data_IF_277428577460
#
_entry.id   IF_277428577460
#
_cell.length_a   1.000
_cell.length_b   1.000
_cell.length_c   1.000
_cell.angle_alpha   90.00
_cell.angle_beta   90.00
_cell.angle_gamma   90.00
#
_symmetry.space_group_name_H-M   'P 1'
#
loop_
_entity.id
_entity.type
_entity.pdbx_description
1 polymer ?
#
# COMPACT_ATOMS: atom_id res chain seq x y z
N UNK A 1 2.69 2.28 -12.79
CA UNK A 1 4.05 2.04 -13.07
C UNK A 1 4.27 1.60 -11.67
N UNK A 2 4.58 -0.06 -11.24
CA UNK A 2 4.29 -0.06 -9.61
C UNK A 2 5.48 0.71 -8.86
N UNK A 3 5.46 0.84 -7.27
CA UNK A 3 5.92 1.66 -6.91
C UNK A 3 6.64 0.98 -6.24
N UNK A 4 8.33 2.01 -6.98
CA UNK A 4 9.39 0.60 -6.63
C UNK A 4 9.87 -0.38 -4.88
N UNK A 5 9.20 0.86 -4.20
CA UNK A 5 9.98 0.60 -2.68
C UNK A 5 8.81 -0.78 -2.21
N UNK A 6 7.21 -0.65 -2.84
CA UNK A 6 6.54 -2.06 -2.58
C UNK A 6 6.75 -2.89 -3.28
N UNK A 7 6.94 -2.64 -4.23
CA UNK A 7 7.80 -4.08 -5.03
C UNK A 7 8.78 -4.89 -4.61
N UNK A 8 9.90 -3.75 -4.07
CA UNK A 8 10.44 -4.43 -3.31
C UNK A 8 10.24 -5.53 -2.01
N UNK A 9 9.15 -4.41 -1.16
CA UNK A 9 8.78 -5.31 -0.17
C UNK A 9 8.12 -6.69 -0.81
N UNK A 10 7.25 -6.54 -1.79
CA UNK A 10 6.83 -7.86 -2.37
C UNK A 10 7.36 -8.75 -2.67
N UNK A 11 8.41 -8.52 -3.45
CA UNK A 11 9.52 -9.74 -3.87
C UNK A 11 10.13 -9.89 -2.61
N UNK A 12 11.05 -9.57 -1.21
CA UNK A 12 11.56 -10.24 -0.24
C UNK A 12 10.22 -10.92 0.36
N UNK A 13 9.46 -10.79 0.32
CA UNK A 13 8.13 -11.25 1.47
C UNK A 13 7.28 -12.81 0.60
N UNK A 14 7.19 -12.81 -0.86
CA UNK A 14 7.26 -13.71 -1.43
C UNK A 14 8.15 -14.80 -1.15
N UNK A 15 9.34 -14.38 -1.15
CA UNK A 15 10.76 -15.24 -1.37
C UNK A 15 10.76 -15.90 0.26
N UNK A 16 10.30 -14.39 1.38
CA UNK A 16 10.33 -15.52 2.81
C UNK A 16 9.32 -16.35 3.18
N UNK A 17 8.09 -16.36 2.24
CA UNK A 17 6.77 -17.32 2.13
C UNK A 17 7.39 -18.58 1.25
N UNK A 18 8.33 -18.64 0.78
CA UNK A 18 8.89 -19.80 0.15
C UNK A 18 8.06 -19.67 -1.43
N UNK A 19 7.56 -18.96 -2.01
CA UNK A 19 7.20 -18.59 -3.28
C UNK A 19 8.12 -17.76 -4.20
N UNK A 20 9.54 -18.13 -4.26
CA UNK A 20 10.63 -17.43 -4.95
C UNK A 20 9.79 -16.97 -6.87
N UNK A 21 9.31 -18.04 -7.34
CA UNK A 21 8.89 -18.00 -8.61
C UNK A 21 7.74 -17.24 -9.09
N UNK A 22 7.36 -16.78 -7.79
CA UNK A 22 5.94 -15.86 -7.91
C UNK A 22 6.26 -14.43 -7.93
N UNK A 23 7.66 -14.32 -6.64
CA UNK A 23 8.18 -13.45 -6.45
C UNK A 23 9.06 -12.72 -7.97
N UNK A 24 10.00 -13.37 -8.59
CA UNK A 24 9.91 -13.37 -10.28
C UNK A 24 9.18 -13.44 -11.29
N UNK A 25 8.24 -14.10 -10.97
CA UNK A 25 6.77 -13.27 -11.96
C UNK A 25 6.17 -11.97 -11.37
N UNK A 26 5.80 -11.37 -10.39
CA UNK A 26 5.79 -10.39 -9.67
C UNK A 26 6.57 -9.57 -10.53
N UNK A 27 7.86 -9.50 -10.03
CA UNK A 27 8.82 -8.69 -10.21
C UNK A 27 8.66 -8.11 -12.10
N UNK A 28 8.66 -9.25 -12.77
CA UNK A 28 9.15 -9.16 -14.21
C UNK A 28 7.30 -8.37 -14.90
N UNK A 29 6.37 -9.03 -14.00
CA UNK A 29 5.42 -8.22 -14.59
C UNK A 29 5.18 -6.95 -14.17
N UNK A 30 5.71 -6.45 -13.05
CA UNK A 30 5.37 -4.84 -12.33
C UNK A 30 5.43 -3.98 -13.45
N UNK A 31 5.99 -4.34 -14.63
CA UNK A 31 6.37 -2.95 -15.80
C UNK A 31 4.66 -3.06 -16.64
N UNK A 32 3.83 -4.03 -16.27
CA UNK A 32 2.69 -3.95 -16.98
C UNK A 32 1.47 -3.70 -16.59
N UNK A 33 1.15 -4.17 -14.96
CA UNK A 33 0.27 -4.51 -14.43
C UNK A 33 0.20 -3.14 -13.01
N UNK A 34 -0.44 -2.77 -12.67
CA UNK A 34 -0.93 -2.22 -12.08
C UNK A 34 -1.09 -2.49 -10.51
N UNK A 35 -0.31 -2.67 -9.38
CA UNK A 35 0.16 -2.86 -8.38
C UNK A 35 -1.21 -2.86 -7.03
N UNK A 36 -2.13 -2.16 -7.35
CA UNK A 36 -3.52 -2.16 -6.50
C UNK A 36 -4.45 -3.34 -7.08
N UNK A 37 -4.10 -3.38 -8.37
CA UNK A 37 -5.23 -4.61 -9.25
C UNK A 37 -4.43 -5.51 -8.80
N UNK A 38 -3.20 -6.20 -8.72
CA UNK A 38 -2.56 -7.21 -8.10
C UNK A 38 -2.68 -7.75 -6.88
N UNK A 39 -2.77 -6.32 -6.43
CA UNK A 39 -3.10 -6.73 -4.63
C UNK A 39 -4.76 -7.13 -4.28
N UNK A 40 -5.53 -6.75 -5.39
CA UNK A 40 -7.01 -7.34 -4.80
C UNK A 40 -7.03 -8.85 -5.69
N UNK A 41 -6.36 -8.91 -6.19
CA UNK A 41 -6.37 -10.64 -6.51
C UNK A 41 -5.88 -11.26 -5.81
N UNK A 42 -4.63 -10.55 -5.56
CA UNK A 42 -4.03 -11.33 -3.95
C UNK A 42 -4.96 -11.53 -2.57
N UNK A 43 -5.88 -10.51 -2.61
CA UNK A 43 -7.35 -10.43 -1.81
C UNK A 43 -7.93 -11.25 -2.11
N UNK A 44 -8.25 -12.11 -3.08
CA UNK A 44 -8.88 -13.06 -3.56
C UNK A 44 -8.60 -14.10 -3.87
N UNK A 45 -7.27 -14.65 -3.86
CA UNK A 45 -6.58 -15.77 -4.50
C UNK A 45 -5.84 -16.35 -3.09
N UNK A 46 -4.65 -15.62 -2.57
CA UNK A 46 -4.37 -16.06 -1.44
C UNK A 46 -5.29 -16.38 -0.43
N UNK A 47 -4.69 -17.65 0.42
CA UNK A 47 -4.81 -17.41 2.16
C UNK A 47 -5.18 -16.42 2.35
N UNK A 48 -6.47 -16.64 3.52
CA UNK A 48 -6.84 -15.12 4.19
C UNK A 48 -5.47 -14.86 5.26
N UNK A 49 -4.92 -15.31 5.66
CA UNK A 49 -3.95 -15.82 6.49
C UNK A 49 -2.13 -15.25 6.29
N UNK A 50 -2.03 -15.68 4.88
CA UNK A 50 -1.26 -15.11 4.91
C UNK A 50 -1.27 -13.80 3.60
N UNK A 51 -2.75 -13.34 3.01
CA UNK A 51 -3.10 -11.97 2.32
C UNK A 51 -3.04 -10.97 3.78
N UNK A 52 -3.26 -11.23 5.32
CA UNK A 52 -3.07 -10.34 6.44
C UNK A 52 -2.25 -10.68 6.65
N UNK A 53 -0.89 -11.19 7.05
CA UNK A 53 0.37 -11.02 7.35
C UNK A 53 1.12 -10.22 6.30
N UNK A 54 0.93 -10.26 4.62
CA UNK A 54 1.18 -9.38 3.70
C UNK A 54 0.81 -8.03 4.10
N UNK A 55 -0.32 -7.97 4.36
CA UNK A 55 -1.11 -6.14 4.45
C UNK A 55 -0.65 -5.47 5.96
N UNK A 56 -0.16 -6.23 7.24
CA UNK A 56 0.03 -6.06 8.56
C UNK A 56 2.09 -6.05 8.20
N UNK A 57 2.55 -6.57 7.58
CA UNK A 57 3.90 -6.21 7.25
C UNK A 57 3.73 -5.22 6.41
N UNK A 58 3.32 -4.63 5.22
CA UNK A 58 3.92 -3.76 4.47
C UNK A 58 3.38 -2.51 5.23
N UNK A 59 2.60 -2.29 6.26
CA UNK A 59 2.68 -1.13 7.02
C UNK A 59 4.19 -0.60 7.29
N UNK A 60 5.18 -2.04 7.69
CA UNK A 60 6.06 -1.53 8.58
C UNK A 60 7.62 -1.39 7.34
N UNK A 61 7.38 -2.33 6.18
CA UNK A 61 8.89 -2.90 5.29
C UNK A 61 8.14 -1.99 4.26
N UNK A 62 7.30 -1.51 3.82
CA UNK A 62 6.46 -0.66 2.25
C UNK A 62 6.36 0.74 2.55
N UNK A 63 6.47 1.66 1.86
CA UNK A 63 5.85 2.95 1.59
C UNK A 63 4.49 2.40 1.76
N UNK A 64 3.59 4.00 2.72
CA UNK A 64 2.97 3.31 2.97
C UNK A 64 1.14 3.27 2.23
N UNK A 65 1.86 2.76 0.99
CA UNK A 65 0.78 2.74 -0.42
C UNK A 65 -0.36 1.88 -0.18
N UNK A 66 -0.55 1.04 0.49
CA UNK A 66 -1.62 0.15 0.81
C UNK A 66 -2.48 1.03 1.66
N UNK A 67 -1.78 1.50 2.81
CA UNK A 67 -2.79 2.63 3.45
C UNK A 67 -3.34 3.67 2.95
N UNK A 68 -2.65 4.09 2.42
CA UNK A 68 -3.39 5.56 1.22
C UNK A 68 -4.25 4.94 0.42
N UNK A 69 -4.30 3.71 -0.67
CA UNK A 69 -5.30 3.24 -1.16
C UNK A 69 -6.62 2.82 -0.49
N UNK A 70 -6.22 2.22 1.09
CA UNK A 70 -7.58 1.86 1.61
C UNK A 70 -8.13 3.20 2.10
N UNK A 71 -7.16 3.88 2.57
CA UNK A 71 -7.88 4.92 3.23
C UNK A 71 -9.09 6.18 1.66
N UNK A 72 -8.41 6.07 0.51
CA UNK A 72 -8.96 6.24 -0.47
C UNK A 72 -10.39 5.32 -1.09
N UNK A 73 -10.30 4.37 -0.49
CA UNK A 73 -11.33 3.16 -0.97
C UNK A 73 -12.49 3.33 -0.56
N UNK A 74 -13.10 5.10 0.08
CA UNK A 74 -14.44 5.73 0.11
C UNK A 74 -14.62 6.35 -1.44
N UNK A 75 -15.97 6.35 -1.21
CA UNK A 75 -16.64 6.40 -2.85
C UNK A 75 -15.85 7.87 -3.36
N UNK A 76 -15.11 7.96 -3.46
CA UNK A 76 -14.75 8.87 -4.27
C UNK A 76 -15.30 8.56 -6.15
N UNK A 77 -15.80 9.44 -6.96
CA UNK A 77 -16.70 8.92 -8.46
C UNK A 77 -15.97 9.72 -8.87
N UNK A 78 -14.29 9.82 -9.00
CA UNK A 78 -13.64 9.81 -9.81
C UNK A 78 -12.61 9.14 -10.60
N UNK A 79 -12.73 9.00 -11.90
CA UNK A 79 -12.13 7.58 -12.60
C UNK A 79 -10.66 7.09 -12.82
N UNK A 80 -10.26 7.86 -11.73
CA UNK A 80 -8.70 7.72 -11.28
C UNK A 80 -8.38 7.70 -9.54
N UNK A 81 -8.29 5.73 -9.30
CA UNK A 81 -8.09 5.04 -8.05
C UNK A 81 -7.14 5.45 -7.63
N UNK A 82 -6.51 6.61 -7.99
CA UNK A 82 -4.78 7.16 -7.76
C UNK A 82 -4.87 8.21 -6.53
N UNK A 83 -4.96 8.10 -5.28
CA UNK A 83 -4.43 9.10 -4.35
C UNK A 83 -3.36 10.01 -4.27
N UNK A 84 -3.20 10.74 -4.93
CA UNK A 84 -2.70 11.83 -5.49
C UNK A 84 -1.92 12.84 -4.55
N UNK A 85 -0.88 13.86 -4.90
CA UNK A 85 0.11 14.67 -4.02
C UNK A 85 -1.05 15.52 -3.73
N UNK A 86 -2.10 16.15 -4.60
CA UNK A 86 -3.30 17.42 -4.40
C UNK A 86 -3.77 16.57 -3.85
N UNK A 87 -4.63 15.28 -3.63
CA UNK A 87 -5.21 14.67 -2.63
C UNK A 87 -4.57 15.06 -1.06
N UNK A 88 -3.71 15.13 -1.28
CA UNK A 88 -2.85 14.86 0.48
C UNK A 88 -2.76 16.31 0.63
N UNK A 89 -2.56 17.22 -0.32
CA UNK A 89 -2.41 18.50 0.34
C UNK A 89 -3.61 19.86 0.68
N UNK A 90 -5.03 18.93 0.09
CA UNK A 90 -6.04 19.63 0.64
C UNK A 90 -5.98 19.38 1.88
N UNK A 91 -6.88 20.75 2.38
CA UNK A 91 -6.69 21.10 3.85
C UNK A 91 -8.14 19.86 4.38
N UNK A 92 -7.10 19.33 5.61
CA UNK A 92 -7.45 18.71 6.81
C UNK A 92 -7.78 17.10 6.12
N UNK A 93 -7.09 16.70 5.29
CA UNK A 93 -7.02 15.54 4.59
C UNK A 93 -6.19 14.47 5.21
N UNK A 94 -5.14 15.11 5.62
CA UNK A 94 -3.97 14.75 6.52
C UNK A 94 -4.19 14.03 7.70
N UNK A 95 -5.47 15.71 8.69
CA UNK A 95 -6.19 14.73 10.07
C UNK A 95 -7.50 13.81 9.52
N UNK A 96 -8.03 13.59 8.68
CA UNK A 96 -8.75 12.83 8.49
C UNK A 96 -8.18 11.48 8.29
N UNK A 97 -6.88 11.50 7.38
CA UNK A 97 -5.90 10.06 7.40
C UNK A 97 -5.22 9.83 8.90
N UNK A 98 -5.21 10.91 9.50
CA UNK A 98 -4.65 10.54 11.19
C UNK A 98 -5.55 9.54 11.70
N UNK A 99 -6.93 10.28 12.11
CA UNK A 99 -8.70 9.31 12.43
C UNK A 99 -8.18 8.49 11.85
N UNK A 100 -8.09 8.12 10.74
CA UNK A 100 -8.08 6.44 9.98
C UNK A 100 -7.42 6.28 10.58
N UNK A 101 -6.01 6.15 10.41
CA UNK A 101 -5.18 5.28 10.76
C UNK A 101 -5.17 4.53 12.52
N UNK A 102 -5.72 5.67 13.54
CA UNK A 102 -5.83 5.36 14.67
C UNK A 102 -7.25 4.28 15.09
N UNK A 103 -8.01 4.97 13.83
CA UNK A 103 -9.27 3.40 14.70
C UNK A 103 -9.17 2.14 13.85
N UNK A 104 -7.85 2.04 12.37
CA UNK A 104 -7.94 0.62 11.99
C UNK A 104 -6.67 0.12 12.40
N UNK A 105 -5.46 0.83 12.90
CA UNK A 105 -4.26 -0.08 12.83
C UNK A 105 -3.66 1.12 14.41
N UNK A 106 -4.54 0.54 15.37
CA UNK A 106 -4.24 1.43 16.65
C UNK A 106 -2.92 0.99 17.16
N UNK A 107 -2.53 0.09 16.41
CA UNK A 107 -0.85 -0.38 17.23
C UNK A 107 0.39 0.40 16.43
N UNK A 108 0.28 1.26 15.43
CA UNK A 108 0.83 1.97 14.31
C UNK A 108 1.12 3.45 15.12
N UNK A 109 2.61 3.68 14.65
CA UNK A 109 2.81 5.03 15.25
C UNK A 109 2.46 6.20 13.82
N UNK A 110 1.29 6.39 14.24
CA UNK A 110 0.57 7.64 13.14
C UNK A 110 1.58 8.72 12.35
N UNK A 111 2.14 9.06 13.25
CA UNK A 111 3.56 10.31 13.13
C UNK A 111 4.75 9.99 12.22
N UNK A 112 4.66 8.47 12.49
CA UNK A 112 6.23 7.55 11.53
C UNK A 112 5.51 7.73 9.56
N UNK A 113 4.48 7.36 9.87
CA UNK A 113 3.29 7.08 8.45
C UNK A 113 3.64 8.48 8.17
N UNK A 114 2.98 9.76 8.68
CA UNK A 114 2.77 10.72 8.41
C UNK A 114 3.95 11.10 8.05
N UNK A 115 5.03 11.09 8.35
CA UNK A 115 6.19 11.30 8.11
C UNK A 115 6.94 10.96 6.56
N UNK A 116 6.85 9.46 6.70
CA UNK A 116 7.11 9.10 5.31
C UNK A 116 6.12 9.30 4.12
N UNK A 117 5.01 9.73 4.59
CA UNK A 117 3.91 9.54 3.02
C UNK A 117 4.44 11.55 2.82
N UNK A 118 5.25 12.40 3.14
CA UNK A 118 5.40 13.69 3.34
C UNK A 118 6.87 13.78 3.08
N UNK A 119 7.76 12.58 3.01
CA UNK A 119 9.04 12.03 2.08
C UNK A 119 8.47 12.00 0.53
N UNK A 120 7.57 11.00 0.54
CA UNK A 120 7.23 10.79 -0.73
C UNK A 120 7.17 11.97 -1.50
N UNK A 121 5.70 12.82 -0.97
CA UNK A 121 4.91 13.91 -1.68
C UNK A 121 5.51 15.24 -1.74
N UNK A 122 6.23 15.52 -1.26
CA UNK A 122 7.68 16.90 -1.48
C UNK A 122 8.91 16.48 -1.89
N UNK A 123 8.68 14.98 -2.79
CA UNK A 123 10.13 15.34 -3.63
C UNK A 123 10.32 15.95 -5.12
#
# INVERSE_FOLDING_TARGET
MMEPGFLEYLYTFLHDEGLPYLAETVNLGSLTCKLYDLVQDFKRCLNPKLYQKLWENSIYYSPPYLVLCAFNEKPQQTLLKAFTVMDWEEPGISDRFVEFVEKNYPDVGVSDLVMEINKVFKK
#
